data_IF_057160695071
#
_entry.id   IF_057160695071
#
_cell.length_a   1.000
_cell.length_b   1.000
_cell.length_c   1.000
_cell.angle_alpha   90.00
_cell.angle_beta   90.00
_cell.angle_gamma   90.00
#
_symmetry.space_group_name_H-M   'P 1'
#
loop_
_entity.id
_entity.type
_entity.pdbx_description
1 polymer ?
#
# COMPACT_ATOMS: atom_id res chain seq x y z
N UNK A 1 -28.31 -18.57 5.36
CA UNK A 1 -28.84 -17.47 4.07
C UNK A 1 -28.22 -16.80 3.24
N UNK A 2 -28.55 -17.27 1.75
CA UNK A 2 -27.38 -16.69 0.76
C UNK A 2 -27.53 -14.60 1.14
N UNK A 3 -26.31 -14.30 0.98
CA UNK A 3 -26.00 -12.96 1.24
C UNK A 3 -26.27 -12.23 -0.13
N UNK A 4 -27.41 -11.40 0.26
CA UNK A 4 -27.50 -10.76 -1.12
C UNK A 4 -26.60 -10.04 -1.27
N UNK A 5 -26.14 -10.02 -2.92
CA UNK A 5 -25.04 -8.94 -3.23
C UNK A 5 -25.99 -7.75 -3.49
N UNK A 6 -24.92 -6.94 -2.91
CA UNK A 6 -25.09 -5.12 -3.25
C UNK A 6 -24.42 -5.06 -4.97
N UNK A 7 -25.35 -4.74 -5.44
CA UNK A 7 -24.77 -4.15 -7.03
C UNK A 7 -24.65 -2.59 -6.51
N UNK A 8 -24.48 -1.85 -5.60
CA UNK A 8 -23.79 -0.98 -5.70
C UNK A 8 -22.08 -1.27 -5.52
N UNK A 9 -21.87 -0.34 -6.38
CA UNK A 9 -20.15 -0.12 -6.23
C UNK A 9 -19.20 1.47 -6.18
N UNK A 10 -18.12 1.35 -5.40
CA UNK A 10 -17.43 2.64 -6.04
C UNK A 10 -16.14 2.09 -6.37
N UNK A 11 -15.69 3.39 -6.71
CA UNK A 11 -14.20 2.86 -8.15
C UNK A 11 -13.47 3.70 -6.54
N UNK A 12 -11.96 2.73 -6.25
CA UNK A 12 -10.81 3.36 -6.05
C UNK A 12 -9.74 3.29 -7.05
N UNK A 13 -9.24 4.32 -7.06
CA UNK A 13 -8.04 4.69 -8.26
C UNK A 13 -6.67 4.54 -7.50
N UNK A 14 -6.29 3.37 -8.00
CA UNK A 14 -4.45 3.50 -7.35
C UNK A 14 -3.60 4.34 -8.34
N UNK A 15 -3.47 5.49 -8.13
CA UNK A 15 -1.97 6.04 -8.92
C UNK A 15 -1.11 5.51 -9.01
N UNK A 16 -0.22 5.19 -7.94
CA UNK A 16 0.85 4.81 -7.99
C UNK A 16 0.70 3.15 -6.43
N UNK A 17 1.72 2.43 -7.05
CA UNK A 17 2.10 1.22 -6.49
C UNK A 17 3.63 0.98 -6.04
N UNK A 18 4.19 0.13 -5.83
CA UNK A 18 5.17 -0.57 -4.69
C UNK A 18 5.94 -0.98 -5.77
N UNK A 19 6.01 -1.49 -7.40
CA UNK A 19 6.71 -1.66 -8.21
C UNK A 19 7.49 -0.78 -8.86
N UNK A 20 9.12 -1.01 -9.04
CA UNK A 20 9.70 -0.05 -9.79
C UNK A 20 9.31 -0.23 -11.33
N UNK A 21 8.22 0.77 -11.62
CA UNK A 21 7.50 1.32 -13.06
C UNK A 21 7.82 2.52 -13.41
N UNK A 22 8.62 3.09 -12.79
CA UNK A 22 9.05 4.47 -13.19
C UNK A 22 9.53 4.55 -14.55
N UNK A 23 9.98 3.81 -15.17
CA UNK A 23 10.89 4.00 -16.46
C UNK A 23 10.10 3.01 -17.50
N UNK A 24 8.94 2.27 -16.93
CA UNK A 24 7.78 2.17 -17.83
C UNK A 24 6.99 3.16 -19.00
N UNK A 25 7.08 4.40 -18.18
CA UNK A 25 5.77 5.14 -18.55
C UNK A 25 6.21 6.52 -17.90
N UNK A 26 6.58 7.44 -18.93
CA UNK A 26 6.66 8.85 -18.88
C UNK A 26 5.26 9.23 -17.57
N UNK A 27 4.09 9.09 -17.62
CA UNK A 27 2.44 9.30 -17.36
C UNK A 27 2.60 8.52 -15.58
N UNK A 28 4.28 7.79 -15.20
CA UNK A 28 3.75 7.30 -13.68
C UNK A 28 4.90 8.50 -12.95
N UNK A 29 3.92 8.95 -12.30
CA UNK A 29 3.75 10.41 -11.07
C UNK A 29 5.09 9.79 -10.15
N UNK A 30 6.08 10.85 -10.04
CA UNK A 30 6.82 10.58 -8.87
C UNK A 30 7.59 11.31 -8.17
N UNK A 31 6.67 12.73 -7.96
CA UNK A 31 7.00 13.72 -7.03
C UNK A 31 5.65 13.22 -6.35
N UNK A 32 5.37 14.01 -4.93
CA UNK A 32 4.24 14.37 -4.18
C UNK A 32 3.45 15.18 -4.99
N UNK A 33 4.07 15.59 -5.26
CA UNK A 33 3.00 17.17 -6.27
C UNK A 33 2.82 16.04 -7.42
N UNK A 34 3.57 15.35 -8.13
CA UNK A 34 2.25 14.68 -9.45
C UNK A 34 1.94 13.33 -8.95
N UNK A 35 1.84 13.05 -7.40
CA UNK A 35 1.13 11.55 -7.16
C UNK A 35 -0.63 12.52 -6.79
N UNK A 36 -0.13 13.89 -5.67
CA UNK A 36 -1.61 14.35 -5.10
C UNK A 36 -2.28 14.35 -6.62
N UNK A 37 -1.30 15.55 -7.48
CA UNK A 37 -2.32 16.09 -8.80
C UNK A 37 -3.51 14.32 -9.44
N UNK A 38 -2.43 13.58 -9.99
CA UNK A 38 -2.93 12.50 -10.29
C UNK A 38 -4.25 11.81 -9.12
N UNK A 39 -4.38 12.06 -8.33
CA UNK A 39 -5.42 11.83 -7.45
C UNK A 39 -6.72 12.63 -7.50
N UNK A 40 -6.38 13.72 -7.25
CA UNK A 40 -7.21 14.74 -7.77
C UNK A 40 -7.56 14.52 -8.80
N UNK A 41 -7.32 14.18 -9.93
CA UNK A 41 -7.62 14.16 -11.22
C UNK A 41 -8.58 13.12 -11.01
N UNK A 42 -8.52 11.98 -10.61
CA UNK A 42 -9.04 10.43 -10.67
C UNK A 42 -10.12 10.61 -9.78
N UNK A 43 -10.34 11.48 -8.44
CA UNK A 43 -11.53 12.08 -7.74
C UNK A 43 -11.95 13.36 -8.29
N UNK A 44 -12.18 13.94 -9.48
CA UNK A 44 -12.91 14.99 -10.28
C UNK A 44 -12.96 13.97 -11.30
N UNK A 45 -12.89 12.63 -11.67
CA UNK A 45 -12.92 11.64 -12.55
C UNK A 45 -14.34 10.87 -11.93
N UNK A 46 -14.98 10.18 -11.20
CA UNK A 46 -15.64 9.94 -10.50
C UNK A 46 -14.67 8.96 -9.25
N UNK A 47 -13.64 8.59 -9.11
CA UNK A 47 -12.93 7.84 -8.10
C UNK A 47 -13.64 7.97 -6.88
N UNK A 48 -14.28 7.39 -5.89
CA UNK A 48 -14.58 7.48 -4.74
C UNK A 48 -13.49 7.61 -3.50
N UNK A 49 -12.29 6.86 -3.91
CA UNK A 49 -11.28 6.76 -3.28
C UNK A 49 -9.85 6.17 -4.09
N UNK A 50 -8.96 7.01 -3.32
CA UNK A 50 -7.85 7.07 -4.31
C UNK A 50 -6.96 6.20 -3.13
N UNK A 51 -6.13 5.51 -3.49
CA UNK A 51 -4.54 4.88 -3.14
C UNK A 51 -3.62 5.31 -3.50
N UNK A 52 -2.08 5.94 -2.69
CA UNK A 52 -1.50 6.06 -3.20
C UNK A 52 -0.04 5.45 -1.87
N UNK A 53 0.90 5.54 -3.23
CA UNK A 53 2.16 4.91 -2.45
C UNK A 53 2.95 6.27 -2.95
N UNK A 54 3.91 6.31 -2.13
CA UNK A 54 5.12 7.68 -2.42
C UNK A 54 6.33 7.31 -3.06
N UNK A 55 7.19 7.90 -3.82
CA UNK A 55 8.30 7.64 -4.35
C UNK A 55 9.09 9.04 -3.96
N UNK A 56 10.27 8.07 -4.20
CA UNK A 56 11.21 9.47 -4.30
C UNK A 56 11.76 10.37 -5.51
N UNK A 57 11.43 11.56 -5.39
CA UNK A 57 11.21 12.08 -6.57
C UNK A 57 11.88 12.50 -7.89
N UNK A 58 13.27 12.35 -6.84
CA UNK A 58 14.46 12.27 -7.64
C UNK A 58 14.75 10.83 -8.68
N UNK A 59 15.40 9.88 -8.37
CA UNK A 59 14.74 8.87 -8.39
C UNK A 59 13.36 8.02 -8.97
N UNK A 60 12.86 8.05 -8.51
CA UNK A 60 11.14 7.09 -8.84
C UNK A 60 10.99 6.11 -8.22
N UNK A 61 12.09 5.64 -7.35
CA UNK A 61 11.82 4.74 -6.66
C UNK A 61 10.80 4.59 -5.41
N UNK A 62 9.77 3.62 -5.01
CA UNK A 62 9.17 3.40 -3.81
C UNK A 62 10.04 3.81 -2.45
N UNK A 63 9.11 4.87 -1.86
CA UNK A 63 9.65 5.49 -0.60
C UNK A 63 8.84 5.08 0.52
N UNK A 64 9.31 5.31 1.70
CA UNK A 64 8.23 5.45 2.93
C UNK A 64 8.67 6.30 3.95
N UNK A 65 9.19 7.60 2.83
CA UNK A 65 9.31 8.93 3.76
C UNK A 65 8.06 9.74 3.99
N UNK A 66 8.35 9.74 6.00
CA UNK A 66 6.79 10.13 6.10
C UNK A 66 6.53 11.88 5.65
N UNK A 67 7.33 12.83 4.91
CA UNK A 67 7.40 14.13 4.71
C UNK A 67 6.96 13.73 3.23
N UNK A 68 6.36 12.79 2.28
CA UNK A 68 6.22 12.68 1.25
C UNK A 68 5.48 12.09 1.20
N UNK A 69 4.47 11.49 1.98
CA UNK A 69 3.34 10.92 2.45
C UNK A 69 2.24 12.46 2.83
N UNK A 70 2.96 13.07 3.85
CA UNK A 70 2.12 14.37 4.81
C UNK A 70 1.74 15.43 3.32
N UNK A 71 2.97 15.23 2.31
CA UNK A 71 2.93 16.44 1.50
C UNK A 71 1.53 16.33 0.39
N UNK A 72 1.34 14.59 0.04
CA UNK A 72 0.73 14.34 -0.58
C UNK A 72 -0.68 14.13 -0.25
N UNK A 73 -0.91 14.25 1.36
CA UNK A 73 -2.15 14.06 2.24
C UNK A 73 -2.56 15.64 2.26
N UNK A 74 -1.83 16.43 2.33
CA UNK A 74 -2.14 18.02 2.39
C UNK A 74 -2.49 18.16 0.97
N UNK A 75 -1.72 18.25 -0.39
CA UNK A 75 -2.29 18.48 -1.23
C UNK A 75 -3.80 17.71 -1.85
N UNK A 76 -3.92 16.90 -1.62
CA UNK A 76 -5.32 16.28 -1.67
C UNK A 76 -6.50 17.19 -0.49
N UNK A 77 -5.92 17.31 0.38
CA UNK A 77 -7.30 18.01 1.50
C UNK A 77 -7.45 19.06 1.19
N UNK A 78 -6.01 20.05 0.56
CA UNK A 78 -6.34 21.43 -0.37
C UNK A 78 -6.97 21.61 -1.23
N UNK A 79 -6.91 20.48 -2.05
CA UNK A 79 -8.14 20.17 -2.99
C UNK A 79 -9.90 20.11 -2.63
N UNK A 80 -10.70 20.55 -3.97
CA UNK A 80 -12.11 20.78 -3.49
C UNK A 80 -12.39 19.46 -4.17
N UNK A 81 -12.36 18.14 -3.38
CA UNK A 81 -12.79 17.32 -3.95
C UNK A 81 -13.35 16.38 -2.33
N UNK A 82 -14.00 15.46 -2.02
CA UNK A 82 -14.43 14.84 -1.39
C UNK A 82 -14.46 13.43 -1.87
N UNK A 83 -13.16 12.92 -1.86
CA UNK A 83 -12.35 11.92 -1.92
C UNK A 83 -11.87 11.41 -0.60
N UNK A 84 -12.31 9.38 -0.70
CA UNK A 84 -11.33 9.12 0.55
C UNK A 84 -10.04 8.87 0.24
N UNK A 85 -9.42 9.17 0.84
CA UNK A 85 -7.74 8.80 1.23
C UNK A 85 -7.15 7.42 1.70
N UNK A 86 -6.79 6.47 0.52
CA UNK A 86 -6.15 5.39 1.57
C UNK A 86 -4.50 5.39 1.44
N UNK A 87 -3.74 5.42 1.93
CA UNK A 87 -2.24 5.27 2.09
C UNK A 87 -1.51 4.14 1.81
N UNK A 88 -1.08 3.46 1.10
CA UNK A 88 -0.74 1.60 1.90
C UNK A 88 0.65 1.65 2.90
N UNK A 89 0.23 0.38 3.51
CA UNK A 89 1.14 -0.02 4.73
C UNK A 89 2.30 -0.97 4.26
N UNK A 90 2.12 -1.62 2.88
CA UNK A 90 2.74 -2.38 2.17
C UNK A 90 4.11 -2.61 2.11
N UNK A 91 4.83 -1.56 2.04
CA UNK A 91 6.51 -0.85 2.15
C UNK A 91 7.30 -1.51 3.18
N UNK A 92 7.94 -2.19 3.21
CA UNK A 92 9.15 -2.55 3.95
C UNK A 92 8.78 -4.04 4.32
N UNK A 93 8.39 -4.69 3.54
CA UNK A 93 8.12 -6.44 4.03
C UNK A 93 8.89 -7.04 2.97
N UNK A 94 9.91 -6.79 1.89
CA UNK A 94 10.38 -7.56 1.27
C UNK A 94 11.47 -8.13 1.57
N UNK A 95 11.30 -9.50 1.26
CA UNK A 95 12.75 -10.67 1.56
C UNK A 95 13.17 -11.22 0.47
N UNK A 96 14.56 -10.75 0.04
CA UNK A 96 15.36 -12.17 -0.87
C UNK A 96 16.16 -12.75 0.08
N UNK A 97 15.96 -14.01 -0.65
CA UNK A 97 15.99 -15.48 -0.46
C UNK A 97 17.98 -15.58 -0.35
N UNK A 98 18.33 -16.28 -0.51
CA UNK A 98 19.83 -16.79 -1.28
C UNK A 98 19.75 -17.51 -2.57
N UNK A 99 20.19 -18.49 -3.23
CA UNK A 99 19.84 -19.44 -4.67
C UNK A 99 18.76 -20.28 -4.11
N UNK A 100 18.39 -20.84 -4.82
CA UNK A 100 17.10 -22.10 -4.92
C UNK A 100 17.72 -23.24 -3.95
N UNK A 101 18.68 -23.43 -4.05
CA UNK A 101 19.55 -24.56 -3.24
C UNK A 101 19.88 -24.18 -1.68
N UNK A 102 20.43 -22.95 -1.43
CA UNK A 102 20.90 -22.49 -0.47
C UNK A 102 20.16 -21.16 -0.20
N UNK A 103 18.72 -21.34 0.28
CA UNK A 103 18.11 -20.09 0.87
C UNK A 103 18.58 -18.95 1.92
N UNK A 104 19.30 -19.95 2.67
CA UNK A 104 20.25 -18.75 3.66
C UNK A 104 21.58 -18.73 3.65
N UNK A 105 22.05 -17.61 3.92
CA UNK A 105 21.34 -16.11 4.70
C UNK A 105 20.77 -15.65 3.50
N UNK A 106 19.93 -14.88 3.99
CA UNK A 106 19.22 -14.32 2.38
C UNK A 106 20.06 -12.95 2.27
N UNK A 107 19.69 -12.19 1.16
CA UNK A 107 20.70 -11.57 0.34
C UNK A 107 20.21 -10.09 1.35
N UNK A 108 21.17 -9.80 1.62
CA UNK A 108 20.76 -7.83 1.52
C UNK A 108 21.02 -7.10 0.57
N UNK A 109 21.11 -7.47 -0.68
CA UNK A 109 20.77 -6.62 -1.67
C UNK A 109 19.04 -7.22 -2.09
N UNK A 110 18.56 -5.74 -2.35
CA UNK A 110 16.99 -6.03 -2.38
C UNK A 110 16.38 -6.38 -1.43
N UNK A 111 16.61 -6.79 -0.12
CA UNK A 111 16.00 -7.22 0.89
C UNK A 111 15.62 -5.83 1.56
N UNK A 112 14.06 -5.14 1.71
CA UNK A 112 13.53 -3.97 2.73
C UNK A 112 12.89 -4.87 3.76
N UNK A 113 13.44 -4.79 4.89
CA UNK A 113 12.41 -5.36 6.12
C UNK A 113 12.73 -4.33 6.74
N UNK A 114 11.36 -3.80 7.08
CA UNK A 114 11.21 -2.70 8.25
C UNK A 114 9.88 -3.32 9.47
N UNK A 115 10.15 -2.87 10.59
CA UNK A 115 9.49 -2.94 11.74
C UNK A 115 8.10 -2.70 11.66
N UNK A 116 7.05 -3.09 12.07
CA UNK A 116 5.56 -2.61 11.84
C UNK A 116 5.28 -1.26 12.51
N UNK A 117 6.58 -0.44 13.64
CA UNK A 117 5.89 0.44 13.77
C UNK A 117 6.47 1.56 12.55
N UNK A 118 7.42 1.10 11.96
CA UNK A 118 8.02 1.80 10.21
C UNK A 118 7.03 1.82 9.71
N UNK A 119 6.47 0.86 9.28
CA UNK A 119 5.79 0.71 8.08
C UNK A 119 4.46 1.45 8.05
N UNK A 120 3.92 1.83 9.16
CA UNK A 120 2.70 2.67 9.67
C UNK A 120 3.04 4.07 10.25
N UNK A 121 4.43 4.34 10.47
CA UNK A 121 4.60 5.67 11.02
C UNK A 121 4.16 6.88 10.42
N UNK A 122 4.07 6.96 9.21
CA UNK A 122 3.09 8.16 7.78
C UNK A 122 1.52 8.09 8.77
N UNK A 123 1.10 7.22 9.43
CA UNK A 123 -0.06 7.44 9.62
C UNK A 123 -0.24 8.39 11.01
N UNK A 124 0.73 8.74 11.81
CA UNK A 124 0.51 9.57 13.03
C UNK A 124 0.59 11.18 12.48
N UNK A 125 0.77 11.32 11.11
CA UNK A 125 0.78 12.26 10.56
C UNK A 125 -0.16 12.79 9.55
N UNK A 126 -0.39 11.73 8.43
CA UNK A 126 -1.33 11.82 7.71
C UNK A 126 -2.84 11.87 7.58
N UNK A 127 -3.22 10.30 8.95
CA UNK A 127 -4.36 10.13 9.36
C UNK A 127 -5.38 9.79 8.39
N UNK A 128 -5.07 8.93 7.41
CA UNK A 128 -6.03 8.75 5.80
C UNK A 128 -7.08 8.32 6.51
N UNK A 129 -8.64 8.15 6.02
CA UNK A 129 -9.71 7.56 6.10
C UNK A 129 -9.48 6.03 6.39
N UNK A 130 -8.59 5.57 5.04
CA UNK A 130 -8.14 4.21 4.97
C UNK A 130 -6.56 3.87 5.06
N UNK A 131 -6.05 2.91 5.34
CA UNK A 131 -4.64 2.19 5.32
C UNK A 131 -5.03 0.74 4.60
N UNK A 132 -4.28 0.35 3.69
CA UNK A 132 -4.07 -1.04 3.01
C UNK A 132 -3.27 -1.45 3.51
N UNK A 133 -3.42 -3.03 4.43
CA UNK A 133 -2.83 -3.52 5.16
C UNK A 133 -2.51 -5.19 4.01
N UNK A 134 -1.44 -5.31 3.41
CA UNK A 134 -1.19 -6.49 3.26
C UNK A 134 -1.37 -7.96 4.05
N UNK A 135 -2.89 -8.68 4.03
CA UNK A 135 -2.64 -9.51 5.05
C UNK A 135 -2.31 -10.81 4.55
N UNK A 136 -0.72 -11.47 4.91
CA UNK A 136 -0.65 -12.23 4.19
C UNK A 136 0.86 -12.62 3.85
N UNK A 137 1.24 -13.43 3.16
CA UNK A 137 2.93 -13.38 2.95
C UNK A 137 2.59 -13.51 1.31
N UNK A 138 3.22 -12.82 0.42
CA UNK A 138 3.00 -12.53 -0.76
C UNK A 138 4.09 -12.97 -1.99
N UNK A 139 4.14 -13.72 -3.11
CA UNK A 139 4.92 -14.04 -4.08
C UNK A 139 4.62 -13.02 -5.37
N UNK A 140 5.75 -12.44 -5.65
CA UNK A 140 5.80 -11.70 -6.89
C UNK A 140 6.14 -12.07 -7.91
N UNK A 141 5.89 -12.67 -9.18
CA UNK A 141 6.38 -13.07 -10.26
C UNK A 141 7.56 -12.65 -11.14
N UNK A 142 7.52 -11.36 -11.04
CA UNK A 142 8.33 -10.31 -11.13
C UNK A 142 10.16 -10.65 -10.77
N UNK A 143 10.25 -10.93 -9.43
CA UNK A 143 11.69 -11.33 -8.75
C UNK A 143 11.92 -12.32 -8.08
N UNK A 144 12.60 -12.91 -7.44
CA UNK A 144 13.19 -13.74 -6.55
C UNK A 144 12.59 -13.46 -5.06
N UNK A 145 11.91 -12.42 -4.86
CA UNK A 145 11.94 -11.89 -3.39
C UNK A 145 9.94 -12.35 -2.84
N UNK A 146 10.01 -12.10 -2.01
CA UNK A 146 8.69 -12.24 -1.14
C UNK A 146 8.10 -10.97 0.14
N UNK A 147 7.24 -10.35 -0.46
CA UNK A 147 6.90 -9.73 0.77
C UNK A 147 6.07 -10.64 1.76
N UNK A 148 6.54 -10.14 3.41
CA UNK A 148 6.97 -10.99 4.05
C UNK A 148 5.73 -10.24 5.60
N UNK A 149 4.64 -11.08 5.51
CA UNK A 149 4.23 -10.49 6.81
C UNK A 149 3.38 -11.48 8.09
N UNK A 150 4.19 -11.69 8.96
CA UNK A 150 3.86 -12.57 10.43
C UNK A 150 2.73 -11.98 10.98
N UNK A 151 2.02 -12.77 11.86
CA UNK A 151 0.80 -12.53 12.27
C UNK A 151 1.08 -11.73 13.36
N UNK A 152 1.92 -11.48 13.92
CA UNK A 152 2.78 -10.62 14.73
C UNK A 152 2.68 -8.86 14.27
N UNK A 153 3.12 -9.04 13.22
CA UNK A 153 3.40 -7.24 12.51
C UNK A 153 1.63 -7.09 12.16
N UNK A 154 1.21 -8.20 11.27
CA UNK A 154 -0.15 -8.01 11.12
C UNK A 154 -0.89 -6.90 12.23
N UNK A 155 -1.25 -7.91 13.63
CA UNK A 155 -2.12 -7.06 14.51
C UNK A 155 -1.39 -6.21 15.42
N UNK A 156 0.05 -5.60 15.36
CA UNK A 156 0.36 -4.89 15.24
C UNK A 156 0.52 -3.32 14.72
N UNK A 157 0.43 -3.29 13.34
CA UNK A 157 -0.02 -2.30 11.97
C UNK A 157 -1.58 -2.53 12.55
N UNK A 158 -2.63 -3.60 12.37
CA UNK A 158 -3.93 -3.01 12.53
C UNK A 158 -4.17 -2.17 14.25
N UNK A 159 -3.40 -3.04 15.24
CA UNK A 159 -4.13 -1.85 16.63
C UNK A 159 -3.66 -0.52 16.00
N UNK A 160 -2.43 -0.21 15.56
CA UNK A 160 -1.96 1.51 15.51
C UNK A 160 -3.19 1.86 14.59
N UNK A 161 -3.20 1.12 13.31
CA UNK A 161 -4.66 1.94 12.66
C UNK A 161 -5.63 1.97 13.23
N UNK A 162 -6.19 1.07 14.25
CA UNK A 162 -7.24 1.23 14.83
C UNK A 162 -7.32 2.42 16.18
N UNK A 163 -5.96 2.02 16.31
CA UNK A 163 -5.48 3.50 17.63
C UNK A 163 -6.16 4.79 17.00
N UNK A 164 -5.69 5.20 15.77
CA UNK A 164 -5.55 6.23 15.17
C UNK A 164 -6.64 6.44 14.60
N UNK A 165 -8.11 5.98 14.31
CA UNK A 165 -8.90 5.97 13.78
C UNK A 165 -8.84 5.48 12.26
N UNK A 166 -8.07 5.14 12.11
CA UNK A 166 -7.53 4.56 10.43
C UNK A 166 -8.87 3.12 10.32
N UNK A 167 -9.13 3.01 9.29
CA UNK A 167 -9.70 2.15 8.66
C UNK A 167 -8.42 1.25 7.99
N UNK A 168 -8.20 -0.35 8.42
CA UNK A 168 -7.65 -1.08 7.57
C UNK A 168 -8.70 -1.58 6.42
N UNK A 169 -7.69 -1.34 5.35
CA UNK A 169 -8.18 -2.12 4.02
C UNK A 169 -7.67 -3.60 3.88
N UNK A 170 -8.14 -4.54 4.42
CA UNK A 170 -7.59 -5.90 3.99
C UNK A 170 -7.61 -6.37 2.76
N UNK A 171 -5.86 -6.56 2.20
CA UNK A 171 -5.50 -6.70 0.85
C UNK A 171 -5.47 -8.45 1.24
N UNK A 172 -6.28 -8.97 0.56
CA UNK A 172 -6.25 -10.76 0.31
C UNK A 172 -6.23 -10.95 -0.97
N UNK A 173 -4.89 -11.42 -1.62
CA UNK A 173 -4.38 -12.29 -2.81
C UNK A 173 -4.95 -13.99 -2.82
N UNK A 174 -4.79 -14.75 -3.79
CA UNK A 174 -5.64 -15.69 -4.16
C UNK A 174 -4.84 -16.53 -3.56
N UNK A 175 -4.03 -16.31 -2.39
CA UNK A 175 -3.07 -17.59 -1.86
C UNK A 175 -3.18 -17.39 -0.60
N UNK A 176 -3.78 -16.47 -0.21
CA UNK A 176 -4.28 -15.73 1.35
C UNK A 176 -5.26 -16.45 1.91
N UNK A 177 -5.72 -17.03 3.11
CA UNK A 177 -6.50 -18.12 3.77
C UNK A 177 -7.57 -16.83 4.10
N UNK A 178 -9.17 -16.98 3.33
CA UNK A 178 -9.95 -16.12 3.23
C UNK A 178 -10.73 -16.84 3.92
N UNK A 179 -11.77 -16.15 5.01
CA UNK A 179 -13.39 -16.55 5.88
C UNK A 179 -14.20 -17.34 4.66
N UNK A 180 -14.09 -17.03 3.15
CA UNK A 180 -14.58 -17.39 1.89
C UNK A 180 -13.76 -18.78 1.43
N UNK A 181 -13.33 -19.48 1.58
CA UNK A 181 -12.27 -20.66 1.49
C UNK A 181 -12.74 -21.89 2.56
N UNK A 182 -13.57 -21.07 3.46
CA UNK A 182 -13.99 -22.37 4.52
C UNK A 182 -15.21 -22.91 4.21
N UNK A 183 -15.98 -22.19 3.28
CA UNK A 183 -17.42 -22.32 2.97
C UNK A 183 -17.43 -23.59 1.86
N UNK A 184 -16.39 -24.39 1.65
CA UNK A 184 -16.98 -25.98 0.90
C UNK A 184 -16.72 -26.96 1.54
#
# INVERSE_FOLDING_TARGET
>A
MPLNMNSEVFITCAVTGSGSTQDRSEYVPRSPEQIANSAIEAAKAGAAVVHCHVRDPETGVPSRKVEYYREVTERIREADTDVVLNLTAGMGGDMVFGSTEAPLPYSQNGTDMAGASERVKHLEECLPEICTLDCGTMNFAEADYVMTNTPGMLRAMAKKMTDLGVRPEICLLYTSPSPRDKTV
#
